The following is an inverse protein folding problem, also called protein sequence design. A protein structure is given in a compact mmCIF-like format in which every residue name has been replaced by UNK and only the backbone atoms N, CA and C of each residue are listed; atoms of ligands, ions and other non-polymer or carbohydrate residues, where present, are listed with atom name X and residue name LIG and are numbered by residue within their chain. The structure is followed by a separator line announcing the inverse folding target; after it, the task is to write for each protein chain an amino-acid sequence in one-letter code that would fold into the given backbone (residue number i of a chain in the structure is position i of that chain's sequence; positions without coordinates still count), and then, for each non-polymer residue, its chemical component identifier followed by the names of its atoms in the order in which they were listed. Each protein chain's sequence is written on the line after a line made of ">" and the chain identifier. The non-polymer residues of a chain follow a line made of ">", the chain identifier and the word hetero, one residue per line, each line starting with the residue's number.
data_IF_838572674487
#
_entry.id   IF_838572674487
#
_cell.length_a   1.000
_cell.length_b   1.000
_cell.length_c   1.000
_cell.angle_alpha   90.00
_cell.angle_beta   90.00
_cell.angle_gamma   90.00
#
_symmetry.space_group_name_H-M   'P 1'
#
loop_
_entity.id
_entity.type
_entity.pdbx_description
1 polymer ?
#
# COMPACT_ATOMS: atom_id res chain seq x y z
N UNK A 1 14.65 -9.91 -11.07
CA UNK A 1 16.07 -10.21 -9.89
C UNK A 1 15.94 -11.51 -8.84
N UNK A 2 14.77 -10.63 -8.31
CA UNK A 2 14.42 -11.83 -7.03
C UNK A 2 14.78 -13.01 -7.76
N UNK A 3 13.94 -13.41 -8.84
CA UNK A 3 13.84 -15.12 -8.88
C UNK A 3 15.17 -15.74 -9.30
N UNK A 4 16.23 -14.48 -9.55
CA UNK A 4 17.93 -14.86 -9.94
C UNK A 4 18.57 -15.07 -8.43
N UNK A 5 17.98 -14.06 -7.47
CA UNK A 5 18.46 -14.39 -6.44
C UNK A 5 18.36 -15.44 -5.19
N UNK A 6 16.95 -15.66 -5.65
CA UNK A 6 16.55 -17.04 -5.13
C UNK A 6 16.53 -18.09 -5.38
N UNK A 7 17.14 -18.32 -6.68
CA UNK A 7 17.39 -19.91 -7.32
C UNK A 7 18.80 -20.42 -7.23
N UNK A 8 19.30 -19.41 -6.95
CA UNK A 8 21.20 -19.99 -6.04
C UNK A 8 20.78 -20.35 -4.38
N UNK A 9 19.42 -19.86 -4.15
CA UNK A 9 19.54 -20.60 -2.94
C UNK A 9 18.35 -22.16 -2.19
N UNK A 10 18.71 -22.20 -3.83
CA UNK A 10 16.76 -23.49 -4.14
C UNK A 10 16.32 -22.91 -3.52
N UNK A 11 15.61 -21.70 -4.23
CA UNK A 11 14.16 -21.33 -3.33
C UNK A 11 13.70 -20.29 -4.33
N UNK A 12 12.31 -20.93 -4.87
CA UNK A 12 11.31 -20.80 -5.54
C UNK A 12 10.92 -19.52 -5.34
N UNK A 13 10.30 -18.53 -5.90
CA UNK A 13 9.18 -17.00 -5.79
C UNK A 13 7.78 -17.53 -5.98
N UNK A 14 7.10 -17.11 -5.44
CA UNK A 14 5.53 -17.39 -5.90
C UNK A 14 4.91 -15.66 -5.55
N UNK A 15 4.24 -15.46 -6.93
CA UNK A 15 3.96 -13.90 -6.79
C UNK A 15 2.08 -13.92 -7.26
N UNK A 16 1.54 -14.55 -6.59
CA UNK A 16 0.23 -14.60 -6.35
C UNK A 16 -0.47 -12.99 -7.12
N UNK A 17 -0.25 -12.10 -6.64
CA UNK A 17 -0.31 -10.67 -7.33
C UNK A 17 -0.25 -10.46 -8.68
N UNK A 18 0.78 -11.21 -9.69
CA UNK A 18 1.08 -11.09 -10.69
C UNK A 18 0.55 -12.55 -11.63
N UNK A 19 -0.18 -13.48 -11.33
CA UNK A 19 -1.44 -14.35 -11.74
C UNK A 19 -2.21 -14.08 -12.73
N UNK A 20 -1.97 -14.70 -14.05
CA UNK A 20 -2.64 -13.86 -15.24
C UNK A 20 -3.95 -13.64 -15.00
N UNK A 21 -4.88 -14.38 -14.28
CA UNK A 21 -6.09 -13.99 -13.90
C UNK A 21 -6.37 -12.93 -12.76
N UNK A 22 -5.52 -12.95 -11.95
CA UNK A 22 -6.16 -11.49 -11.34
C UNK A 22 -5.44 -9.96 -12.19
N UNK A 23 -4.57 -10.12 -12.60
CA UNK A 23 -3.91 -9.36 -13.85
C UNK A 23 -5.51 -9.02 -14.71
N UNK A 24 -5.45 -9.60 -15.11
CA UNK A 24 -7.34 -9.93 -16.23
C UNK A 24 -8.21 -9.04 -15.43
N UNK A 25 -8.60 -9.94 -14.52
CA UNK A 25 -9.72 -9.17 -13.35
C UNK A 25 -9.27 -7.57 -12.95
N UNK A 26 -8.30 -7.23 -12.63
CA UNK A 26 -7.67 -6.35 -12.51
C UNK A 26 -8.21 -4.92 -13.22
N UNK A 27 -7.12 -4.99 -15.00
CA UNK A 27 -7.49 -4.89 -15.61
C UNK A 27 -9.44 -4.60 -16.78
N UNK A 28 -10.30 -5.36 -16.41
CA UNK A 28 -11.19 -4.65 -16.75
C UNK A 28 -11.89 -3.94 -15.72
N UNK A 29 -11.21 -3.85 -14.48
CA UNK A 29 -12.28 -2.95 -13.29
C UNK A 29 -11.74 -1.47 -13.54
N UNK A 30 -12.90 -0.55 -13.84
CA UNK A 30 -12.41 0.72 -13.51
C UNK A 30 -11.73 1.29 -12.62
N UNK A 31 -11.16 2.54 -12.45
CA UNK A 31 -9.79 2.82 -12.18
C UNK A 31 -10.33 3.23 -10.74
N UNK A 32 -11.82 3.85 -10.59
CA UNK A 32 -12.72 4.03 -9.31
C UNK A 32 -12.51 3.14 -7.83
N UNK A 33 -12.53 2.15 -8.44
CA UNK A 33 -12.61 0.68 -7.77
C UNK A 33 -11.23 -0.01 -7.45
N UNK A 34 -9.87 0.34 -7.99
CA UNK A 34 -8.62 0.41 -7.78
C UNK A 34 -8.35 1.61 -6.89
N UNK A 35 -8.73 2.85 -6.65
CA UNK A 35 -8.04 4.22 -6.41
C UNK A 35 -9.39 5.14 -5.40
N UNK A 36 -9.29 5.75 -4.84
CA UNK A 36 -10.51 6.67 -4.49
C UNK A 36 -9.87 7.91 -4.99
N UNK A 37 -10.40 8.88 -5.35
CA UNK A 37 -10.16 10.59 -5.36
C UNK A 37 -10.79 11.21 -5.03
N UNK A 38 -11.44 11.05 -3.79
CA UNK A 38 -11.91 12.20 -2.96
C UNK A 38 -10.95 12.20 -2.00
N UNK A 39 -11.14 13.65 -1.30
CA UNK A 39 -10.10 14.21 -0.24
C UNK A 39 -10.12 13.85 0.75
N UNK A 40 -11.77 13.78 1.83
CA UNK A 40 -12.20 13.09 2.30
C UNK A 40 -11.68 11.50 2.77
N UNK A 41 -11.46 10.73 1.81
CA UNK A 41 -10.57 9.47 2.40
C UNK A 41 -9.56 9.54 2.54
N UNK A 42 -8.57 10.74 1.96
CA UNK A 42 -7.24 10.60 1.98
C UNK A 42 -6.66 10.99 3.80
N UNK A 43 -7.37 11.17 4.54
CA UNK A 43 -7.35 11.30 6.13
C UNK A 43 -7.30 9.87 6.66
N UNK A 44 -6.53 9.57 6.97
CA UNK A 44 -5.55 8.47 8.02
C UNK A 44 -6.36 8.65 9.12
N UNK A 45 -7.33 10.00 9.65
CA UNK A 45 -7.82 10.03 11.00
C UNK A 45 -8.91 9.47 11.21
N UNK A 46 -8.90 8.67 11.73
CA UNK A 46 -10.41 8.29 12.30
C UNK A 46 -11.24 8.72 12.47
N UNK A 47 -12.43 9.11 11.66
CA UNK A 47 -13.45 9.97 12.00
C UNK A 47 -13.96 9.65 13.18
N UNK A 48 -14.57 10.47 14.58
CA UNK A 48 -14.83 10.26 15.23
C UNK A 48 -16.04 9.54 14.78
N UNK A 49 -16.32 8.44 16.31
CA UNK A 49 -17.58 8.18 15.60
C UNK A 49 -18.91 8.75 15.57
N UNK A 50 -20.12 8.64 14.71
CA UNK A 50 -20.82 9.52 14.73
C UNK A 50 -21.83 9.97 16.32
N UNK A 51 -21.74 10.76 16.83
CA UNK A 51 -22.75 11.32 18.26
C UNK A 51 -24.32 10.99 17.43
N UNK A 52 -24.78 10.19 18.00
CA UNK A 52 -26.38 9.87 17.38
C UNK A 52 -26.99 10.18 15.99
N UNK A 53 -27.82 9.25 15.71
CA UNK A 53 -28.74 8.96 14.49
C UNK A 53 -28.43 7.90 13.39
N UNK A 54 -29.06 7.17 13.15
CA UNK A 54 -29.14 6.69 12.06
C UNK A 54 -29.76 6.71 11.05
N UNK A 55 -29.35 6.06 9.64
CA UNK A 55 -29.57 5.39 8.64
C UNK A 55 -29.01 5.41 7.15
N UNK A 56 -28.78 4.31 7.14
CA UNK A 56 -28.56 3.38 5.63
C UNK A 56 -27.05 3.96 4.69
N UNK A 57 -26.49 4.75 5.54
CA UNK A 57 -25.04 4.86 4.59
C UNK A 57 -23.66 3.86 5.19
N UNK A 58 -23.87 3.04 4.08
CA UNK A 58 -22.79 2.39 4.07
C UNK A 58 -21.65 2.93 4.25
N UNK A 59 -21.14 3.35 6.17
CA UNK A 59 -20.03 3.55 6.90
C UNK A 59 -18.45 3.03 5.61
N UNK A 60 -18.40 3.58 4.99
CA UNK A 60 -17.12 3.50 4.14
C UNK A 60 -15.99 3.92 5.15
N UNK A 61 -15.23 2.71 5.84
CA UNK A 61 -14.17 2.68 6.56
C UNK A 61 -13.14 3.15 5.34
N UNK A 62 -12.53 4.74 5.46
CA UNK A 62 -11.77 5.14 5.12
C UNK A 62 -10.19 4.71 4.68
N UNK A 63 -10.25 3.88 4.00
CA UNK A 63 -8.70 3.72 3.51
C UNK A 63 -8.13 4.43 2.73
N UNK A 64 -6.44 4.61 2.67
CA UNK A 64 -6.06 5.26 2.14
C UNK A 64 -6.25 5.53 0.35
N UNK A 65 -5.63 6.42 -0.61
CA UNK A 65 -6.55 6.42 -1.92
C UNK A 65 -5.82 5.55 -2.96
N UNK A 66 -4.74 4.71 -2.65
CA UNK A 66 -3.96 3.68 -3.43
C UNK A 66 -4.34 2.23 -2.93
N UNK A 67 -4.79 1.38 -3.51
CA UNK A 67 -5.01 0.20 -3.82
C UNK A 67 -6.03 -0.56 -3.10
N UNK A 68 -7.32 0.41 -2.72
CA UNK A 68 -8.47 0.60 -2.39
C UNK A 68 -9.26 -1.14 -1.93
N UNK A 69 -9.17 -1.79 -3.42
CA UNK A 69 -10.00 -2.66 -3.91
C UNK A 69 -9.31 -4.26 -2.38
N UNK A 70 -7.86 -3.91 -3.15
CA UNK A 70 -6.48 -4.71 -2.13
C UNK A 70 -7.10 -4.40 -0.46
N UNK A 71 -7.32 -3.08 -0.26
CA UNK A 71 -7.29 -2.43 1.31
C UNK A 71 -8.88 -3.20 2.31
N UNK A 72 -9.78 -3.25 1.19
CA UNK A 72 -10.80 -3.39 1.35
C UNK A 72 -11.30 -5.12 1.68
N UNK A 73 -10.60 -5.80 1.04
CA UNK A 73 -10.35 -7.00 0.98
C UNK A 73 -8.95 -7.54 2.32
N UNK A 74 -8.50 -6.97 2.53
CA UNK A 74 -7.69 -6.85 3.32
C UNK A 74 -8.33 -6.76 5.13
N UNK A 75 -9.07 -5.29 5.00
CA UNK A 75 -9.57 -5.09 6.04
C UNK A 75 -10.72 -5.58 6.54
N UNK A 76 -11.40 -5.67 5.45
CA UNK A 76 -13.05 -5.96 5.74
C UNK A 76 -13.43 -7.66 5.76
N UNK A 77 -12.76 -8.24 4.67
CA UNK A 77 -13.13 -9.32 4.49
C UNK A 77 -11.58 -10.52 5.37
N UNK A 78 -10.61 -10.20 5.77
CA UNK A 78 -9.57 -10.74 6.30
C UNK A 78 -9.43 -10.31 7.71
N UNK A 79 -9.83 -9.64 8.29
CA UNK A 79 -9.64 -8.78 9.36
C UNK A 79 -8.59 -8.15 10.08
N UNK A 80 -7.77 -7.86 8.80
CA UNK A 80 -6.42 -6.91 8.95
C UNK A 80 -6.60 -5.34 9.03
N UNK A 81 -7.77 -5.14 9.40
CA UNK A 81 -7.64 -3.79 9.34
C UNK A 81 -6.41 -2.69 10.19
N UNK A 82 -5.56 -3.24 10.78
CA UNK A 82 -4.06 -2.16 10.88
C UNK A 82 -3.20 -1.65 9.63
N UNK A 83 -2.76 -3.57 9.23
CA UNK A 83 -2.56 -3.13 7.90
C UNK A 83 -2.91 -3.09 6.86
N UNK A 84 -4.22 -2.98 6.48
CA UNK A 84 -4.75 -2.32 5.58
C UNK A 84 -4.94 -0.65 5.29
N UNK A 85 -4.17 0.41 6.59
CA UNK A 85 -4.82 1.03 6.92
C UNK A 85 -2.75 2.03 6.39
N UNK A 86 -1.89 1.23 6.53
CA UNK A 86 -0.47 1.26 6.76
C UNK A 86 -0.23 2.03 5.03
N UNK A 87 0.60 2.95 4.88
CA UNK A 87 0.98 3.53 3.91
C UNK A 87 2.35 2.84 2.82
N UNK A 88 1.95 2.58 1.45
CA UNK A 88 3.01 1.73 0.95
C UNK A 88 4.43 2.32 1.32
N UNK A 89 4.89 1.28 1.65
CA UNK A 89 6.78 1.91 1.81
C UNK A 89 7.64 0.66 0.44
N UNK A 90 7.94 1.21 0.01
CA UNK A 90 9.00 0.27 -0.91
C UNK A 90 10.06 -0.14 0.20
N UNK A 91 10.32 -1.84 -0.39
CA UNK A 91 11.32 -2.37 0.34
C UNK A 91 12.58 -1.59 0.40
N UNK A 92 13.06 -1.17 -0.51
CA UNK A 92 14.21 -0.21 -0.50
C UNK A 92 14.39 0.77 0.22
N UNK A 93 13.22 1.38 0.24
CA UNK A 93 13.28 3.04 1.42
C UNK A 93 13.39 2.42 3.01
N UNK A 94 12.28 1.11 2.89
CA UNK A 94 11.59 0.81 4.38
C UNK A 94 13.22 -0.18 5.17
N UNK A 95 14.05 -0.59 4.03
CA UNK A 95 15.03 -1.43 4.23
C UNK A 95 16.65 -0.36 5.00
N UNK A 96 16.09 0.88 4.07
CA UNK A 96 17.08 2.25 4.66
C UNK A 96 18.38 1.53 3.14
N UNK A 97 18.23 0.84 2.63
CA UNK A 97 19.13 0.23 1.81
C UNK A 97 19.52 1.29 0.09
N UNK A 98 18.86 2.36 0.51
CA UNK A 98 18.35 3.49 -0.56
C UNK A 98 19.40 4.69 -0.19
N UNK A 99 20.28 4.40 1.06
CA UNK A 99 20.83 5.26 1.64
C UNK A 99 22.67 4.33 2.10
N UNK A 100 22.85 3.79 1.11
CA UNK A 100 24.24 3.54 1.56
C UNK A 100 25.26 4.62 1.45
N UNK A 101 25.85 5.08 2.44
CA UNK A 101 26.98 5.86 2.79
C UNK A 101 28.32 4.82 2.72
N UNK A 102 28.86 5.08 1.18
CA UNK A 102 29.96 4.77 1.09
C UNK A 102 31.14 5.22 2.02
N UNK A 103 31.59 4.87 3.25
CA UNK A 103 32.35 4.96 4.01
C UNK A 103 33.70 5.14 3.02
N UNK A 104 34.10 7.05 2.93
CA UNK A 104 35.30 7.31 2.30
C UNK A 104 35.51 8.04 0.63
N UNK A 105 34.14 9.31 0.48
CA UNK A 105 34.74 10.18 -0.25
C UNK A 105 32.89 11.04 -0.27
N UNK A 106 33.18 12.10 0.03
CA UNK A 106 32.44 12.98 0.65
C UNK A 106 31.40 13.62 -1.13
N UNK A 107 30.25 13.00 -0.87
CA UNK A 107 29.25 13.83 -1.87
C UNK A 107 27.77 13.73 -1.10
N UNK A 108 27.44 14.88 -1.10
CA UNK A 108 26.34 15.02 -0.51
C UNK A 108 25.32 15.30 -1.73
N UNK A 109 24.44 14.32 -1.62
CA UNK A 109 23.32 14.46 -2.30
C UNK A 109 21.86 14.23 -1.90
N UNK A 110 21.54 15.83 -1.92
CA UNK A 110 20.37 16.12 -1.14
C UNK A 110 19.30 15.62 -1.67
N UNK A 111 18.79 14.49 -0.70
CA UNK A 111 17.28 13.46 -0.57
C UNK A 111 16.33 15.02 -0.18
N UNK A 112 15.67 15.24 -0.69
CA UNK A 112 14.30 15.91 -0.04
C UNK A 112 13.75 15.64 1.01
N UNK A 113 14.11 15.93 2.06
CA UNK A 113 13.17 15.33 2.66
C UNK A 113 12.32 16.78 3.32
N UNK A 114 10.57 16.63 3.27
CA UNK A 114 10.03 17.69 4.28
C UNK A 114 8.87 17.05 4.80
N UNK A 115 8.89 16.61 5.94
CA UNK A 115 7.57 16.31 6.50
C UNK A 115 8.02 16.53 8.48
N UNK A 116 7.11 17.80 8.35
CA UNK A 116 6.75 18.43 9.43
C UNK A 116 7.62 20.09 9.22
#
# INVERSE_FOLDING_TARGET
>A
RDDRILCTHAKEARYPFLDRAVIAYLNSLPVEHKMTFSPEHLSLAPSPPPASSEEGSSTRTAYPGDKLLLRLVAGEILGLAGGARLKKRAIQFGSRSAKMEVEGRGGKVKGHEELG
#
